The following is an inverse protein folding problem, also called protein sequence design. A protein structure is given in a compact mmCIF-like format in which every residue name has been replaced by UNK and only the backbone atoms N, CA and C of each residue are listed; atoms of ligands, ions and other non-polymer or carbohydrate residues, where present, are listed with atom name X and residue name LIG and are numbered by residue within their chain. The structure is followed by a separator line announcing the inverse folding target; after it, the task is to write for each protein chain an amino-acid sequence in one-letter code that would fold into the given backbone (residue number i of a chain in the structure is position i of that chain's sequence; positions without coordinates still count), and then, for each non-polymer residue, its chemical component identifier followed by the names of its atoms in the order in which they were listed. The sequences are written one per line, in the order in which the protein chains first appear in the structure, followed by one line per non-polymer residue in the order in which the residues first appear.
data_IF_402059708824
#
_entry.id   IF_402059708824
#
_cell.length_a   1.000
_cell.length_b   1.000
_cell.length_c   1.000
_cell.angle_alpha   90.00
_cell.angle_beta   90.00
_cell.angle_gamma   90.00
#
_symmetry.space_group_name_H-M   'P 1'
#
loop_
_entity.id
_entity.type
_entity.pdbx_description
1 polymer ?
#
# COMPACT_ATOMS: atom_id res chain seq x y z
N UNK A 1 -9.31 42.17 -16.32
CA UNK A 1 -9.09 40.40 -16.68
C UNK A 1 -7.59 40.13 -15.82
N UNK A 2 -7.84 39.55 -14.46
CA UNK A 2 -6.51 39.32 -13.84
C UNK A 2 -7.12 37.90 -13.19
N UNK A 3 -6.34 36.61 -13.47
CA UNK A 3 -7.14 35.39 -13.11
C UNK A 3 -6.52 35.26 -11.75
N UNK A 4 -7.25 34.95 -11.09
CA UNK A 4 -7.25 34.47 -9.70
C UNK A 4 -6.60 32.78 -9.92
N UNK A 5 -5.07 32.77 -9.55
CA UNK A 5 -4.75 32.03 -8.93
C UNK A 5 -4.96 31.30 -7.95
N UNK A 6 -6.04 30.35 -7.58
CA UNK A 6 -6.54 29.78 -6.85
C UNK A 6 -5.42 28.72 -6.11
N UNK A 7 -4.87 29.35 -5.20
CA UNK A 7 -3.65 28.78 -4.41
C UNK A 7 -4.44 27.49 -3.88
N UNK A 8 -4.45 26.08 -4.26
CA UNK A 8 -5.03 25.20 -3.86
C UNK A 8 -4.52 24.85 -1.87
N UNK A 9 -4.73 25.85 -1.19
CA UNK A 9 -4.49 25.45 0.30
C UNK A 9 -4.44 24.02 0.54
N UNK A 10 -4.04 23.26 0.40
CA UNK A 10 -3.84 22.02 0.63
C UNK A 10 -4.23 21.90 2.29
N UNK A 11 -5.39 22.38 2.97
CA UNK A 11 -5.23 22.01 4.55
C UNK A 11 -4.65 20.29 5.08
N UNK A 12 -3.76 20.39 5.44
CA UNK A 12 -3.18 19.13 6.38
C UNK A 12 -4.61 18.22 6.91
N UNK A 13 -4.80 16.90 6.57
CA UNK A 13 -5.44 15.88 7.18
C UNK A 13 -5.49 16.04 8.50
N UNK A 14 -6.20 16.26 9.49
CA UNK A 14 -6.04 16.26 10.81
C UNK A 14 -5.92 14.83 11.30
N UNK A 15 -5.07 15.07 12.43
CA UNK A 15 -4.71 13.48 12.58
C UNK A 15 -5.87 12.40 13.22
N UNK A 16 -6.79 12.63 13.34
CA UNK A 16 -8.47 11.95 13.21
C UNK A 16 -8.84 11.40 11.98
N UNK A 17 -8.21 12.53 10.69
CA UNK A 17 -8.76 11.82 9.60
C UNK A 17 -7.72 11.07 9.12
N UNK A 18 -6.31 11.11 9.28
CA UNK A 18 -5.30 10.58 8.99
C UNK A 18 -5.73 9.26 9.53
N UNK A 19 -5.52 8.98 11.14
CA UNK A 19 -5.89 7.75 11.64
C UNK A 19 -7.12 6.79 11.10
N UNK A 20 -7.84 7.66 10.98
CA UNK A 20 -9.73 6.88 9.84
C UNK A 20 -9.24 7.11 8.91
N UNK A 21 -7.97 7.06 7.85
CA UNK A 21 -7.80 6.47 6.91
C UNK A 21 -6.80 5.32 6.54
N UNK A 22 -6.33 5.70 7.99
CA UNK A 22 -5.04 3.99 7.70
C UNK A 22 -6.15 3.05 8.43
N UNK A 23 -7.25 2.96 9.03
CA UNK A 23 -7.87 2.29 9.40
C UNK A 23 -8.59 1.69 8.52
N UNK A 24 -9.16 2.67 7.22
CA UNK A 24 -10.24 2.28 5.90
C UNK A 24 -8.60 1.57 5.06
N UNK A 25 -7.52 1.80 4.87
CA UNK A 25 -7.11 1.45 4.59
C UNK A 25 -6.58 -0.28 4.23
N UNK A 26 -6.51 -0.51 6.38
CA UNK A 26 -6.19 -2.05 6.39
C UNK A 26 -7.09 -2.89 6.23
N UNK A 27 -8.28 -2.59 6.44
CA UNK A 27 -9.83 -3.08 6.43
C UNK A 27 -9.70 -3.56 4.62
N UNK A 28 -9.69 -2.52 4.19
CA UNK A 28 -9.62 -2.77 2.33
C UNK A 28 -8.34 -4.05 2.28
N UNK A 29 -7.37 -3.79 2.61
CA UNK A 29 -6.17 -4.72 2.76
C UNK A 29 -6.35 -6.21 3.04
N UNK A 30 -6.82 -6.21 4.33
CA UNK A 30 -7.44 -7.99 5.24
C UNK A 30 -8.69 -8.34 3.93
N UNK A 31 -9.62 -7.16 3.56
CA UNK A 31 -10.49 -7.91 2.53
C UNK A 31 -9.97 -8.06 1.86
N UNK A 32 -9.36 -7.66 0.92
CA UNK A 32 -8.97 -8.05 -0.43
C UNK A 32 -7.61 -9.23 -0.30
N UNK A 33 -6.73 -8.93 0.53
CA UNK A 33 -5.70 -10.06 1.33
C UNK A 33 -6.91 -12.09 0.88
N UNK A 34 -7.77 -11.58 2.05
CA UNK A 34 -8.92 -12.54 2.21
C UNK A 34 -9.30 -13.53 0.64
N UNK A 35 -9.75 -12.09 -0.60
CA UNK A 35 -9.67 -12.71 -1.66
C UNK A 35 -9.17 -13.37 -2.39
N UNK A 36 -7.83 -12.76 -2.16
CA UNK A 36 -6.57 -13.59 -2.72
C UNK A 36 -5.96 -15.00 -2.34
N UNK A 37 -6.26 -15.31 -1.10
CA UNK A 37 -6.52 -16.57 -0.37
C UNK A 37 -7.28 -17.75 -0.90
N UNK A 38 -8.83 -17.04 -1.44
CA UNK A 38 -10.42 -17.68 -1.62
C UNK A 38 -9.97 -18.33 -2.97
N UNK A 39 -9.13 -17.69 -3.93
CA UNK A 39 -9.52 -18.29 -5.22
C UNK A 39 -8.53 -19.91 -5.36
N UNK A 40 -9.49 -20.54 -5.56
CA UNK A 40 -8.97 -21.57 -6.15
C UNK A 40 -8.06 -21.41 -7.15
N UNK A 41 -6.45 -21.26 -7.46
CA UNK A 41 -6.02 -21.14 -8.08
C UNK A 41 -5.92 -21.65 -9.41
N UNK A 42 -6.38 -20.92 -10.51
CA UNK A 42 -6.59 -21.30 -11.82
C UNK A 42 -5.44 -20.45 -12.37
N UNK A 43 -4.77 -21.56 -13.43
CA UNK A 43 -3.85 -20.43 -14.43
C UNK A 43 -3.86 -19.35 -15.33
N UNK A 44 -5.13 -19.18 -15.57
CA UNK A 44 -5.34 -17.67 -16.21
C UNK A 44 -5.76 -16.35 -15.09
N UNK A 45 -5.97 -16.53 -14.19
CA UNK A 45 -5.65 -15.90 -12.73
C UNK A 45 -4.68 -14.84 -12.66
N UNK A 46 -3.02 -15.85 -12.86
CA UNK A 46 -1.80 -15.02 -12.48
C UNK A 46 -1.85 -13.31 -12.45
N UNK A 47 -2.53 -12.51 -13.77
CA UNK A 47 -2.46 -11.45 -13.70
C UNK A 47 -3.37 -10.48 -12.90
N UNK A 48 -4.26 -10.81 -12.59
CA UNK A 48 -5.50 -10.44 -12.08
C UNK A 48 -4.48 -10.43 -9.86
N UNK A 49 -4.11 -11.65 -10.01
CA UNK A 49 -3.32 -12.06 -8.65
C UNK A 49 -2.32 -10.93 -8.66
N UNK A 50 -1.34 -10.38 -9.93
CA UNK A 50 0.05 -9.91 -9.65
C UNK A 50 -0.57 -8.45 -9.37
N UNK A 51 -1.65 -8.06 -10.03
CA UNK A 51 -2.33 -6.55 -9.65
C UNK A 51 -3.12 -6.06 -8.40
N UNK A 52 -3.76 -7.62 -7.80
CA UNK A 52 -4.15 -7.49 -6.46
C UNK A 52 -2.88 -7.50 -5.81
N UNK A 53 -1.79 -7.99 -5.69
CA UNK A 53 -0.21 -8.30 -4.80
C UNK A 53 -0.06 -6.77 -4.74
N UNK A 54 0.59 -5.94 -5.87
CA UNK A 54 0.72 -4.62 -5.96
C UNK A 54 -0.25 -3.33 -5.22
N UNK A 55 -1.50 -4.01 -5.45
CA UNK A 55 -2.76 -2.94 -4.65
C UNK A 55 -2.51 -3.04 -3.19
N UNK A 56 -2.29 -4.09 -2.83
CA UNK A 56 -2.15 -4.49 -1.04
C UNK A 56 -0.77 -4.25 -0.47
N UNK A 57 0.54 -4.07 -1.31
CA UNK A 57 2.00 -3.39 -1.27
C UNK A 57 1.27 -1.87 -1.57
N UNK A 58 0.72 -0.89 -1.84
CA UNK A 58 0.22 0.36 -2.38
C UNK A 58 -0.99 0.75 -0.80
N UNK A 59 -1.52 -0.19 -0.59
CA UNK A 59 -2.49 0.48 0.79
C UNK A 59 -1.28 0.38 2.32
N UNK A 60 -0.30 -0.67 2.01
CA UNK A 60 0.94 -0.46 2.90
C UNK A 60 1.81 1.18 3.08
N UNK A 61 1.71 1.24 1.80
CA UNK A 61 2.58 2.35 1.44
C UNK A 61 1.64 3.59 1.74
N UNK A 62 0.59 3.84 1.06
CA UNK A 62 -0.32 5.21 1.41
C UNK A 62 -0.19 5.02 3.18
N UNK A 63 -0.76 4.05 4.16
CA UNK A 63 -0.72 4.08 5.06
C UNK A 63 0.41 4.70 5.96
N UNK A 64 1.62 4.23 6.14
CA UNK A 64 2.57 4.89 5.90
C UNK A 64 2.93 6.04 6.15
N UNK A 65 2.23 6.82 4.50
CA UNK A 65 2.26 8.21 4.25
C UNK A 65 1.53 8.95 4.83
N UNK A 66 0.34 8.36 5.59
CA UNK A 66 -0.86 8.81 6.43
C UNK A 66 -0.25 8.66 7.69
N UNK A 67 0.92 8.26 8.32
CA UNK A 67 1.75 8.14 9.60
C UNK A 67 1.67 7.08 10.45
N UNK A 68 0.89 6.01 9.67
CA UNK A 68 1.87 4.16 10.13
C UNK A 68 2.82 4.19 10.23
N UNK A 69 3.00 3.12 11.42
CA UNK A 69 4.09 2.70 12.04
C UNK A 69 4.67 1.35 11.01
N UNK A 70 6.19 1.41 10.32
CA UNK A 70 6.86 -0.40 10.31
C UNK A 70 6.51 -0.99 11.62
N UNK A 71 6.23 -0.78 12.49
CA UNK A 71 6.07 -2.06 13.89
C UNK A 71 4.33 -2.41 13.32
N UNK A 72 3.33 -0.95 12.75
CA UNK A 72 2.35 -1.76 12.77
C UNK A 72 2.04 -2.30 11.59
N UNK A 73 2.33 -2.09 10.64
CA UNK A 73 2.32 -2.62 9.53
C UNK A 73 2.71 -3.99 9.01
N UNK A 74 4.08 -4.27 9.75
CA UNK A 74 4.79 -5.80 9.96
C UNK A 74 4.42 -6.88 9.53
N UNK A 75 2.80 -6.99 10.70
CA UNK A 75 2.05 -8.71 10.72
C UNK A 75 1.65 -8.09 9.22
N UNK A 76 1.26 -7.24 8.31
CA UNK A 76 0.51 -7.54 7.41
C UNK A 76 1.61 -7.29 6.00
N UNK A 77 2.75 -7.03 6.32
CA UNK A 77 3.77 -6.89 5.21
C UNK A 77 4.34 -8.28 5.50
N UNK A 78 4.29 -9.60 6.17
CA UNK A 78 4.25 -10.63 6.25
C UNK A 78 3.57 -11.25 5.82
N UNK A 79 1.69 -10.93 6.04
CA UNK A 79 1.41 -11.61 5.40
C UNK A 79 1.16 -11.22 3.42
N UNK A 80 1.63 -10.09 3.16
CA UNK A 80 1.57 -10.08 1.71
C UNK A 80 2.83 -10.92 1.37
N UNK A 81 3.77 -10.89 1.71
CA UNK A 81 4.44 -11.51 1.31
C UNK A 81 4.47 -13.34 0.97
N UNK A 82 3.96 -13.68 2.09
CA UNK A 82 3.01 -15.15 2.56
C UNK A 82 2.70 -15.23 1.03
N UNK A 83 1.39 -14.18 0.43
CA UNK A 83 0.26 -14.52 -0.14
C UNK A 83 1.74 -14.50 -1.84
N UNK A 84 2.14 -13.32 -2.00
CA UNK A 84 3.11 -13.59 -3.06
C UNK A 84 3.96 -14.57 -3.32
N UNK A 85 4.74 -15.35 -2.29
CA UNK A 85 4.63 -16.57 -2.61
C UNK A 85 3.83 -18.03 -3.10
N UNK A 86 3.28 -17.63 -2.33
CA UNK A 86 2.01 -18.91 -2.85
C UNK A 86 1.72 -18.75 -4.30
N UNK A 87 1.33 -17.59 -4.39
CA UNK A 87 1.27 -17.36 -5.97
C UNK A 87 2.36 -17.42 -7.01
N UNK A 88 3.55 -18.49 -6.36
CA UNK A 88 4.82 -18.37 -6.90
C UNK A 88 5.52 -17.15 -7.51
N UNK A 89 5.43 -15.77 -6.75
CA UNK A 89 6.73 -15.03 -6.38
C UNK A 89 7.69 -15.54 -6.06
N UNK A 90 8.90 -14.68 -6.69
CA UNK A 90 10.29 -15.66 -5.83
C UNK A 90 10.91 -14.11 -4.59
N UNK A 91 11.72 -14.78 -4.00
CA UNK A 91 12.27 -13.90 -2.72
C UNK A 91 12.66 -12.41 -3.49
N UNK A 92 12.87 -12.22 -4.56
CA UNK A 92 13.67 -11.36 -4.67
C UNK A 92 12.19 -10.15 -5.73
N UNK A 93 11.41 -10.84 -5.87
CA UNK A 93 10.05 -10.30 -6.96
C UNK A 93 9.47 -10.02 -5.08
N UNK A 94 9.13 -10.67 -4.28
CA UNK A 94 8.42 -10.06 -2.85
C UNK A 94 9.43 -9.37 -2.43
N UNK A 95 10.67 -9.14 -2.38
CA UNK A 95 11.42 -7.82 -1.71
C UNK A 95 11.14 -6.73 -2.10
N UNK A 96 10.93 -7.23 -3.63
CA UNK A 96 11.02 -5.18 -4.96
C UNK A 96 9.37 -5.20 -4.51
N UNK A 97 8.64 -5.92 -4.14
CA UNK A 97 7.26 -5.72 -3.73
C UNK A 97 7.13 -5.04 -2.52
N UNK A 98 7.55 -5.13 -1.37
CA UNK A 98 7.69 -5.07 -0.46
C UNK A 98 9.16 -4.04 0.20
N UNK A 99 9.36 -3.71 -0.73
CA UNK A 99 10.46 -2.14 -0.92
C UNK A 99 9.89 -1.15 -1.39
N UNK A 100 8.93 -0.88 -0.29
CA UNK A 100 8.51 0.64 -0.11
C UNK A 100 9.95 1.47 -0.68
N UNK A 101 9.63 2.04 -1.95
CA UNK A 101 10.80 2.86 -2.27
C UNK A 101 10.37 4.66 -2.07
N UNK A 102 11.15 5.05 -1.08
CA UNK A 102 10.98 6.33 -1.13
C UNK A 102 10.86 6.91 -2.71
N UNK A 103 9.14 7.53 -2.62
CA UNK A 103 9.16 8.54 -3.89
C UNK A 103 10.08 9.34 -3.96
N UNK A 104 10.90 9.42 -4.97
CA UNK A 104 12.00 10.29 -5.25
C UNK A 104 12.21 11.44 -5.14
N UNK A 105 10.07 12.12 -5.91
CA UNK A 105 10.09 12.98 -5.26
C UNK A 105 10.03 13.56 -3.72
N UNK A 106 9.78 13.20 -2.87
CA UNK A 106 10.25 13.08 -1.31
C UNK A 106 11.36 12.78 -0.60
N UNK A 107 12.20 13.27 -1.62
CA UNK A 107 13.54 13.65 -0.81
C UNK A 107 13.37 14.35 0.06
N UNK A 108 12.94 14.34 0.83
CA UNK A 108 12.84 15.25 2.05
C UNK A 108 14.51 14.86 2.47
N UNK A 109 15.06 15.91 1.97
CA UNK A 109 16.57 15.86 2.82
C UNK A 109 16.09 16.05 4.94
N UNK A 110 16.39 15.07 5.31
CA UNK A 110 16.92 14.55 6.44
C UNK A 110 18.18 15.99 6.59
N UNK A 111 17.68 16.98 7.91
CA UNK A 111 19.03 17.77 7.94
C UNK A 111 20.57 16.84 8.51
#
# INVERSE_FOLDING_TARGET
MNEAEVEKVEIPLSKEQLDSRIAQLMDCFDVNLNRLQQKDFNVEMCEEEGRLLDLLADYLEEALECGATMETLQSRAQLLAKAAFDCGYNKEDVQELLTLRPNPFISVQRN
#
